data_IF_771819517095
#
_entry.id   IF_771819517095
#
_cell.length_a   1.000
_cell.length_b   1.000
_cell.length_c   1.000
_cell.angle_alpha   90.00
_cell.angle_beta   90.00
_cell.angle_gamma   90.00
#
_symmetry.space_group_name_H-M   'P 1'
#
loop_
_entity.id
_entity.type
_entity.pdbx_description
1 polymer ?
#
# COMPACT_ATOMS: atom_id res chain seq x y z
N UNK A 1 18.16 7.35 -17.27
CA UNK A 1 18.48 6.27 -16.59
C UNK A 1 20.09 5.97 -16.38
N UNK A 2 19.60 6.36 -14.86
CA UNK A 2 21.02 6.23 -13.70
C UNK A 2 22.01 5.21 -13.65
N UNK A 3 22.73 5.70 -14.50
CA UNK A 3 23.90 4.30 -14.49
C UNK A 3 24.34 4.17 -13.38
N UNK A 4 23.89 3.78 -12.13
CA UNK A 4 24.60 3.13 -11.13
C UNK A 4 25.58 2.03 -11.17
N UNK A 5 27.28 3.14 -11.18
CA UNK A 5 28.76 2.69 -11.19
C UNK A 5 28.72 2.12 -9.89
N UNK A 6 28.58 1.04 -9.69
CA UNK A 6 28.97 0.11 -8.22
C UNK A 6 29.11 -1.10 -8.40
N UNK A 7 29.50 -2.13 -8.24
CA UNK A 7 29.82 -3.27 -8.60
C UNK A 7 28.91 -3.88 -7.83
N UNK A 8 28.35 -4.85 -7.77
CA UNK A 8 26.76 -5.50 -7.19
C UNK A 8 27.50 -6.80 -8.05
N UNK A 9 27.02 -7.84 -6.61
CA UNK A 9 26.49 -9.28 -6.86
C UNK A 9 25.70 -9.84 -7.82
N UNK A 10 25.73 -10.64 -8.43
CA UNK A 10 24.78 -11.18 -9.11
C UNK A 10 24.41 -12.53 -8.88
N UNK A 11 23.26 -13.14 -9.08
CA UNK A 11 23.46 -14.80 -8.81
C UNK A 11 22.76 -15.32 -9.86
N UNK A 12 23.14 -15.67 -11.12
CA UNK A 12 22.70 -16.55 -12.24
C UNK A 12 22.33 -17.84 -12.26
N UNK A 13 21.20 -17.85 -12.59
CA UNK A 13 20.37 -19.55 -12.47
C UNK A 13 19.90 -19.81 -13.64
N UNK A 14 19.66 -21.57 -13.88
CA UNK A 14 18.73 -21.89 -14.82
C UNK A 14 17.54 -22.32 -14.06
N UNK A 15 16.24 -22.45 -14.52
CA UNK A 15 15.38 -22.72 -13.77
C UNK A 15 13.89 -23.30 -15.08
N UNK A 16 13.84 -24.22 -15.33
CA UNK A 16 13.09 -24.75 -16.08
C UNK A 16 13.43 -24.29 -18.06
N UNK A 17 14.70 -24.40 -17.99
CA UNK A 17 15.22 -24.53 -18.82
C UNK A 17 15.36 -22.66 -19.68
N UNK A 18 14.82 -22.02 -18.50
CA UNK A 18 15.38 -20.60 -18.68
C UNK A 18 16.34 -19.74 -18.04
N UNK A 19 17.39 -19.40 -18.77
CA UNK A 19 18.51 -18.63 -17.76
C UNK A 19 17.92 -17.49 -17.23
N UNK A 20 17.84 -16.99 -16.26
CA UNK A 20 17.66 -16.24 -14.99
C UNK A 20 18.53 -15.51 -13.78
N UNK A 21 18.75 -14.06 -13.91
CA UNK A 21 19.34 -13.30 -13.39
C UNK A 21 18.78 -12.66 -12.04
N UNK A 22 19.74 -12.95 -10.82
CA UNK A 22 19.04 -12.05 -9.27
C UNK A 22 20.26 -11.16 -8.76
N UNK A 23 20.11 -9.98 -8.91
CA UNK A 23 21.02 -9.15 -8.05
C UNK A 23 20.84 -9.56 -6.79
N UNK A 24 22.08 -9.81 -5.78
CA UNK A 24 21.85 -10.30 -4.35
C UNK A 24 22.16 -8.88 -3.66
N UNK A 25 23.27 -7.87 -4.37
CA UNK A 25 23.24 -6.93 -3.84
C UNK A 25 24.56 -5.79 -3.87
N UNK A 26 24.53 -4.54 -3.42
CA UNK A 26 26.47 -3.88 -3.94
C UNK A 26 27.50 -4.30 -2.91
N UNK A 27 28.45 -3.94 -3.85
CA UNK A 27 29.80 -5.22 -3.44
C UNK A 27 30.14 -3.98 -2.07
N UNK A 28 29.87 -2.97 -2.19
CA UNK A 28 30.25 -1.97 -0.76
C UNK A 28 29.66 -2.29 0.40
N UNK A 29 28.31 -2.90 0.29
CA UNK A 29 27.04 -3.34 1.38
C UNK A 29 27.25 -5.16 1.80
N UNK A 30 27.56 -5.74 0.98
CA UNK A 30 27.91 -7.10 1.90
C UNK A 30 29.16 -7.95 1.00
N UNK A 31 29.50 -9.01 1.79
CA UNK A 31 30.95 -9.05 1.28
C UNK A 31 31.04 -10.38 0.63
N UNK A 32 32.26 -11.11 0.15
CA UNK A 32 32.18 -12.13 -0.71
C UNK A 32 31.48 -13.18 -0.62
N UNK A 33 31.92 -13.70 1.76
CA UNK A 33 31.32 -14.44 2.21
C UNK A 33 29.92 -14.22 2.37
N UNK A 34 29.36 -13.08 2.63
CA UNK A 34 27.44 -13.11 2.63
C UNK A 34 27.10 -13.23 1.04
N UNK A 35 27.88 -13.05 0.21
CA UNK A 35 26.85 -13.35 -1.38
C UNK A 35 26.96 -14.84 -1.67
N UNK A 36 28.36 -15.41 -1.31
CA UNK A 36 28.29 -16.59 -1.47
C UNK A 36 27.12 -17.89 -0.81
N UNK A 37 27.05 -16.87 0.76
CA UNK A 37 26.13 -18.13 1.52
C UNK A 37 24.55 -17.85 0.93
N UNK A 38 24.14 -16.05 0.54
CA UNK A 38 22.98 -15.68 0.20
C UNK A 38 22.58 -16.89 -1.46
N UNK A 39 24.01 -16.50 -2.22
CA UNK A 39 23.83 -17.91 -3.62
C UNK A 39 23.80 -19.12 -3.44
N UNK A 40 24.01 -19.54 -2.34
CA UNK A 40 23.74 -20.89 -2.07
C UNK A 40 22.50 -21.04 -1.22
N UNK A 41 22.03 -20.77 -0.33
CA UNK A 41 20.37 -20.39 0.16
C UNK A 41 19.20 -20.12 -1.94
N UNK A 42 19.41 -18.99 -2.07
CA UNK A 42 18.79 -19.28 -3.53
C UNK A 42 19.25 -20.83 -4.64
N UNK A 43 20.32 -21.39 -4.54
CA UNK A 43 20.52 -22.63 -5.23
C UNK A 43 19.58 -23.64 -4.64
N UNK A 44 19.61 -23.17 -3.03
CA UNK A 44 18.82 -24.91 -3.13
C UNK A 44 17.13 -24.41 -3.17
N UNK A 45 16.44 -23.29 -3.28
CA UNK A 45 15.36 -23.15 -3.95
C UNK A 45 15.01 -23.61 -5.19
N UNK A 46 15.89 -22.78 -5.71
CA UNK A 46 16.13 -23.62 -7.30
C UNK A 46 16.31 -24.51 -7.70
N UNK A 47 17.06 -25.19 -6.88
CA UNK A 47 16.98 -27.18 -6.91
C UNK A 47 15.34 -28.07 -6.33
N UNK A 48 14.73 -27.09 -5.42
CA UNK A 48 13.28 -27.36 -5.03
C UNK A 48 12.49 -27.00 -6.46
N UNK A 49 12.86 -26.22 -7.02
CA UNK A 49 11.60 -25.65 -8.24
C UNK A 49 11.68 -24.87 -7.78
N UNK A 50 11.76 -23.88 -7.26
CA UNK A 50 10.99 -22.19 -6.61
C UNK A 50 12.04 -21.37 -7.11
N UNK A 51 11.20 -20.27 -7.89
CA UNK A 51 11.98 -19.16 -8.37
C UNK A 51 12.35 -18.56 -7.32
N UNK A 52 13.46 -17.92 -6.57
CA UNK A 52 13.99 -16.91 -5.86
C UNK A 52 13.62 -15.43 -5.80
N UNK A 53 13.65 -15.36 -7.52
CA UNK A 53 13.28 -13.70 -7.90
C UNK A 53 11.47 -13.69 -7.58
N UNK A 54 10.69 -14.51 -7.99
CA UNK A 54 9.45 -14.52 -7.42
C UNK A 54 8.92 -14.63 -5.83
N UNK A 55 9.79 -15.34 -5.27
CA UNK A 55 9.98 -15.51 -3.76
C UNK A 55 10.16 -13.98 -3.41
N UNK A 56 11.13 -13.34 -3.39
CA UNK A 56 11.31 -12.04 -3.23
C UNK A 56 10.64 -11.13 -3.40
N UNK A 57 9.98 -11.15 -4.61
CA UNK A 57 9.07 -10.32 -4.76
C UNK A 57 7.78 -10.70 -4.11
N UNK A 58 7.71 -11.25 -3.78
CA UNK A 58 5.97 -11.48 -3.23
C UNK A 58 6.16 -11.30 -1.56
N UNK A 59 7.26 -11.85 -1.22
CA UNK A 59 7.78 -11.19 0.30
C UNK A 59 7.42 -9.42 0.19
N UNK A 60 8.04 -8.98 -0.69
CA UNK A 60 8.33 -7.06 -0.73
C UNK A 60 6.81 -6.85 -1.00
N UNK A 61 6.17 -7.56 -1.75
CA UNK A 61 4.16 -7.18 -1.70
C UNK A 61 3.95 -7.26 -0.51
N UNK A 62 3.95 -8.58 0.33
CA UNK A 62 3.46 -9.07 1.60
C UNK A 62 4.00 -7.58 2.28
N UNK A 63 4.88 -6.99 2.50
CA UNK A 63 5.50 -6.48 3.61
C UNK A 63 5.01 -4.92 3.04
N UNK A 64 4.52 -4.52 1.42
CA UNK A 64 4.30 -3.39 1.28
C UNK A 64 2.26 -3.43 2.05
N UNK A 65 2.02 -4.69 1.58
CA UNK A 65 0.24 -4.43 1.99
C UNK A 65 0.65 -4.59 3.35
N UNK A 66 1.36 -5.13 4.60
CA UNK A 66 1.32 -4.94 5.89
C UNK A 66 1.39 -3.33 6.44
N UNK A 67 2.16 -2.40 5.27
CA UNK A 67 2.55 -1.49 6.36
C UNK A 67 1.20 -0.28 5.78
N UNK A 68 0.54 -0.76 4.38
CA UNK A 68 -0.70 -0.35 4.19
C UNK A 68 -2.01 -0.89 5.17
N UNK A 69 -1.74 -2.26 5.54
CA UNK A 69 -2.88 -2.52 6.64
C UNK A 69 -3.03 -2.48 8.12
N UNK A 70 -1.55 -1.46 8.23
CA UNK A 70 -1.31 -1.46 9.69
C UNK A 70 -1.47 0.14 9.83
N UNK A 71 -1.92 1.10 9.17
CA UNK A 71 -2.42 2.54 9.07
C UNK A 71 -3.89 2.12 8.93
N UNK A 72 -4.11 2.96 10.12
CA UNK A 72 -5.73 3.06 10.13
C UNK A 72 -6.04 4.25 9.64
N UNK A 73 -6.70 4.25 8.50
CA UNK A 73 -7.09 4.62 7.42
C UNK A 73 -8.35 5.84 8.16
N UNK A 74 -8.56 6.62 7.39
CA UNK A 74 -9.42 7.89 7.54
C UNK A 74 -11.08 7.26 7.58
N UNK A 75 -10.94 6.27 6.41
CA UNK A 75 -11.65 5.68 6.41
C UNK A 75 -12.85 4.65 7.53
N UNK A 76 -11.66 3.76 8.02
CA UNK A 76 -11.33 3.28 8.86
C UNK A 76 -12.39 4.10 10.36
N UNK A 77 -11.42 5.00 10.49
CA UNK A 77 -11.35 5.97 11.55
C UNK A 77 -13.71 6.28 11.52
N UNK A 78 -13.35 7.23 10.49
CA UNK A 78 -14.72 7.52 10.05
C UNK A 78 -15.70 6.63 10.36
N UNK A 79 -15.35 5.39 9.89
CA UNK A 79 -16.35 4.16 9.75
C UNK A 79 -16.70 4.03 11.32
N UNK A 80 -15.80 4.13 12.16
CA UNK A 80 -16.06 3.48 13.37
C UNK A 80 -16.49 4.59 14.09
N UNK A 81 -16.34 5.52 13.76
CA UNK A 81 -17.29 6.99 14.41
C UNK A 81 -18.67 7.32 14.37
N UNK A 82 -18.97 6.70 12.90
CA UNK A 82 -20.43 6.55 12.25
C UNK A 82 -20.91 5.63 13.77
N UNK A 83 -20.38 4.55 13.63
CA UNK A 83 -20.66 3.20 14.30
C UNK A 83 -20.97 3.92 15.84
N UNK A 84 -20.21 4.41 16.52
CA UNK A 84 -20.03 5.41 18.02
C UNK A 84 -22.02 6.09 17.82
N UNK A 85 -21.72 6.50 17.06
CA UNK A 85 -22.50 8.15 17.06
C UNK A 85 -23.75 7.67 16.40
N UNK A 86 -23.95 6.63 15.79
CA UNK A 86 -25.41 6.53 14.60
C UNK A 86 -26.09 6.10 16.18
N UNK A 87 -25.98 5.82 17.37
CA UNK A 87 -27.05 5.93 18.38
C UNK A 87 -27.70 7.04 18.73
N UNK A 88 -26.94 8.10 18.44
CA UNK A 88 -27.23 9.53 19.34
C UNK A 88 -28.20 10.45 18.65
N UNK A 89 -27.70 9.46 17.18
CA UNK A 89 -28.36 10.43 15.54
C UNK A 89 -30.02 10.05 16.05
N UNK A 90 -30.95 11.57 15.42
CA UNK A 90 -32.29 11.51 15.31
C UNK A 90 -32.39 10.95 14.05
N UNK A 91 -32.36 9.12 13.78
CA UNK A 91 -33.07 8.51 13.13
C UNK A 91 -32.16 7.84 12.27
N UNK A 92 -32.37 6.57 11.42
CA UNK A 92 -31.05 5.10 11.37
C UNK A 92 -30.77 5.85 9.78
N UNK A 93 -31.80 6.59 9.53
CA UNK A 93 -31.24 7.03 7.55
C UNK A 93 -29.72 8.23 7.60
N UNK A 94 -29.64 9.06 8.96
CA UNK A 94 -28.59 9.60 8.87
C UNK A 94 -27.28 8.96 8.75
N UNK A 95 -27.15 7.93 8.95
CA UNK A 95 -26.06 6.86 9.15
C UNK A 95 -25.79 6.29 7.72
N UNK A 96 -27.12 6.05 7.22
CA UNK A 96 -26.90 5.82 5.61
C UNK A 96 -26.09 6.82 4.42
N UNK A 97 -26.63 8.07 4.75
CA UNK A 97 -26.60 9.71 4.06
C UNK A 97 -25.16 9.67 4.64
N UNK A 98 -24.66 9.90 5.55
CA UNK A 98 -23.26 10.10 6.64
C UNK A 98 -22.38 9.05 5.47
N UNK A 99 -22.66 7.35 5.61
CA UNK A 99 -21.71 6.68 4.47
C UNK A 99 -21.82 6.95 2.77
N UNK A 100 -23.04 7.72 2.83
CA UNK A 100 -22.79 7.87 1.21
C UNK A 100 -22.25 8.64 0.67
N UNK A 101 -22.33 10.22 1.69
CA UNK A 101 -21.36 11.27 1.33
C UNK A 101 -19.82 11.15 1.09
N UNK A 102 -19.40 9.99 2.27
CA UNK A 102 -18.08 9.73 2.65
C UNK A 102 -17.65 8.85 1.41
N UNK A 103 -18.17 8.00 1.29
CA UNK A 103 -18.06 7.19 -0.06
C UNK A 103 -18.06 7.79 -1.34
N UNK A 104 -18.90 8.56 -1.42
CA UNK A 104 -18.67 9.48 -3.47
C UNK A 104 -17.85 10.49 -3.21
N UNK A 105 -17.85 11.34 -1.74
CA UNK A 105 -16.89 12.40 -1.93
C UNK A 105 -15.54 12.74 -1.04
N UNK A 106 -15.47 12.15 0.23
CA UNK A 106 -14.29 11.85 0.73
C UNK A 106 -13.36 10.99 0.76
N UNK A 107 -13.97 9.42 0.28
CA UNK A 107 -13.05 8.30 0.10
C UNK A 107 -12.61 8.38 -0.97
N UNK A 108 -13.19 8.94 -2.13
CA UNK A 108 -12.47 8.98 -3.91
C UNK A 108 -10.82 10.12 -3.97
N UNK A 109 -11.77 11.19 -3.10
CA UNK A 109 -10.04 12.37 -2.57
C UNK A 109 -9.20 11.86 -2.02
N UNK A 110 -9.14 11.16 -0.65
CA UNK A 110 -8.28 11.21 0.41
C UNK A 110 -7.38 9.64 -0.10
N UNK A 111 -6.00 10.46 -0.38
CA UNK A 111 -5.03 9.11 -1.04
C UNK A 111 -5.22 7.90 -0.32
N UNK A 112 -4.87 7.08 -0.62
CA UNK A 112 -5.69 5.08 0.77
C UNK A 112 -3.47 5.04 1.08
N UNK A 113 -3.40 5.67 2.21
CA UNK A 113 -2.19 5.29 2.66
C UNK A 113 -2.27 6.64 3.86
N UNK A 114 -2.50 6.50 4.82
CA UNK A 114 -1.96 7.19 5.76
C UNK A 114 -2.36 9.01 6.26
N UNK A 115 -3.10 9.27 6.19
CA UNK A 115 -3.09 10.79 6.63
C UNK A 115 -3.07 11.28 8.01
N UNK A 116 -1.98 11.99 8.32
CA UNK A 116 -1.62 12.60 9.39
C UNK A 116 -2.60 14.03 8.67
N UNK A 117 -4.29 14.26 8.81
CA UNK A 117 -4.94 14.89 8.11
C UNK A 117 -4.72 16.43 9.00
N UNK A 118 -3.70 17.16 8.08
CA UNK A 118 -3.18 18.41 8.73
C UNK A 118 -4.64 19.05 8.16
N UNK A 119 -4.76 20.22 8.56
CA UNK A 119 -5.83 21.54 8.53
C UNK A 119 -6.44 21.80 7.02
N UNK A 120 -4.89 21.88 5.78
CA UNK A 120 -4.88 22.20 4.77
C UNK A 120 -5.95 20.78 4.06
N UNK A 121 -5.97 19.60 4.27
CA UNK A 121 -6.66 18.53 3.69
C UNK A 121 -8.37 18.34 4.01
N UNK A 122 -8.51 19.73 5.24
CA UNK A 122 -10.05 20.10 5.34
C UNK A 122 -10.44 20.93 4.50
N UNK A 123 -9.79 21.71 4.10
CA UNK A 123 -9.97 22.54 3.22
C UNK A 123 -9.84 22.58 1.70
N UNK A 124 -9.43 21.39 1.31
CA UNK A 124 -10.36 20.56 0.03
C UNK A 124 -11.02 20.09 0.11
N UNK A 125 -11.90 19.63 1.12
CA UNK A 125 -12.92 18.92 1.54
C UNK A 125 -14.39 20.03 1.48
N UNK A 126 -13.61 21.16 2.26
CA UNK A 126 -14.91 22.54 1.54
C UNK A 126 -14.98 23.26 0.63
N UNK A 127 -14.17 22.79 -0.23
CA UNK A 127 -14.53 23.53 -1.68
C UNK A 127 -16.34 23.39 -1.85
N UNK A 128 -16.56 24.27 -2.27
CA UNK A 128 -18.48 24.04 -1.96
C UNK A 128 -18.51 23.54 -3.63
N UNK A 129 -19.40 22.27 -3.27
CA UNK A 129 -20.33 21.71 -3.89
C UNK A 129 -21.40 21.98 -4.68
N UNK A 130 -21.16 22.82 -6.04
CA UNK A 130 -22.62 23.65 -6.37
C UNK A 130 -23.57 22.51 -6.45
N UNK A 131 -24.51 22.42 -5.78
CA UNK A 131 -25.97 21.93 -6.00
C UNK A 131 -26.90 21.53 -5.03
N UNK A 132 -27.62 22.69 -4.50
CA UNK A 132 -28.58 22.16 -3.74
C UNK A 132 -29.28 23.74 -3.31
N UNK A 133 -29.39 24.47 -4.07
CA UNK A 133 -30.59 25.29 -4.23
C UNK A 133 -32.02 24.80 -4.53
N UNK A 134 -32.96 25.33 -3.52
CA UNK A 134 -34.15 24.20 -4.08
C UNK A 134 -34.82 23.11 -3.68
N UNK A 135 -35.41 23.59 -2.20
CA UNK A 135 -36.95 23.10 -1.85
C UNK A 135 -37.56 23.32 -0.56
N UNK A 136 -37.87 24.56 -0.90
CA UNK A 136 -39.18 25.36 -0.29
C UNK A 136 -40.37 25.08 -0.85
N UNK A 137 -41.09 24.68 0.47
CA UNK A 137 -42.35 24.42 0.17
C UNK A 137 -43.23 24.00 1.69
N UNK A 138 -44.04 24.30 1.69
CA UNK A 138 -45.35 25.12 1.06
C UNK A 138 -45.15 26.50 2.10
#
# INVERSE_FOLDING_TARGET
MGKGSGKSWIFRFMLRGRAREMGLGSFRLMSLAEARENAWKYRKMVSQGIDPIETRRAERKADNNREQESLVTFKTFAESYIDRNKAAWKGPQHAKEWRSILSNHAYPLLPLGNPEMERADVDRLEAPHPQARQAGTP
#
